data_IF_530596166877
#
_entry.id   IF_530596166877
#
_cell.length_a   1.000
_cell.length_b   1.000
_cell.length_c   1.000
_cell.angle_alpha   90.00
_cell.angle_beta   90.00
_cell.angle_gamma   90.00
#
_symmetry.space_group_name_H-M   'P 1'
#
loop_
_entity.id
_entity.type
_entity.pdbx_description
1 polymer ?
#
# COMPACT_ATOMS: atom_id res chain seq x y z
N UNK A 1 10.36 -8.52 -8.81
CA UNK A 1 10.17 -9.84 -8.50
C UNK A 1 8.68 -9.82 -7.78
N UNK A 2 8.06 -10.74 -8.72
CA UNK A 2 7.09 -11.11 -8.53
C UNK A 2 6.58 -11.77 -7.66
N UNK A 3 5.82 -11.22 -6.00
CA UNK A 3 5.45 -12.08 -5.00
C UNK A 3 3.66 -12.35 -4.75
N UNK A 4 3.03 -12.48 -5.55
CA UNK A 4 1.46 -12.73 -5.30
C UNK A 4 1.10 -13.14 -3.62
N UNK A 5 0.71 -11.55 -3.10
CA UNK A 5 -0.05 -11.46 -1.95
C UNK A 5 -1.39 -12.56 -2.03
N UNK A 6 -1.51 -13.75 -1.81
CA UNK A 6 -2.90 -14.61 -1.34
C UNK A 6 -3.11 -14.13 -0.37
N UNK A 7 -4.60 -14.03 -0.41
CA UNK A 7 -5.03 -13.33 1.25
C UNK A 7 -6.16 -14.75 1.13
N UNK A 8 -5.76 -15.45 2.43
CA UNK A 8 -6.52 -16.48 2.84
C UNK A 8 -8.05 -16.18 3.58
N UNK A 9 -8.91 -15.44 3.31
CA UNK A 9 -9.99 -15.12 3.63
C UNK A 9 -11.37 -16.28 4.22
N UNK A 10 -11.03 -17.41 4.21
CA UNK A 10 -11.78 -18.64 4.07
C UNK A 10 -12.57 -18.46 5.42
N UNK A 11 -13.65 -17.74 5.37
CA UNK A 11 -14.33 -17.72 6.52
C UNK A 11 -15.47 -16.41 6.99
N UNK A 12 -15.98 -15.76 5.90
CA UNK A 12 -17.03 -14.90 5.57
C UNK A 12 -17.12 -14.14 6.94
N UNK A 13 -16.50 -14.21 7.91
CA UNK A 13 -16.30 -12.95 8.81
C UNK A 13 -15.20 -11.81 8.87
N UNK A 14 -15.60 -11.05 8.66
CA UNK A 14 -14.93 -9.85 8.98
C UNK A 14 -13.84 -9.73 9.30
N UNK A 15 -12.46 -9.53 9.36
CA UNK A 15 -11.25 -9.55 9.35
C UNK A 15 -11.19 -8.37 10.37
N UNK A 16 -11.41 -8.40 11.72
CA UNK A 16 -11.48 -7.46 12.61
C UNK A 16 -10.07 -6.59 13.30
N UNK A 17 -9.49 -7.29 12.56
CA UNK A 17 -7.49 -6.65 12.39
C UNK A 17 -7.76 -5.49 11.14
N UNK A 18 -7.06 -4.46 11.43
CA UNK A 18 -7.00 -3.93 10.10
C UNK A 18 -5.70 -4.62 9.30
N UNK A 19 -5.87 -4.46 7.99
CA UNK A 19 -4.72 -5.15 6.72
C UNK A 19 -4.21 -4.19 6.68
N UNK A 20 -2.85 -4.00 6.41
CA UNK A 20 -1.92 -3.44 6.09
C UNK A 20 -1.07 -3.30 4.74
N UNK A 21 -1.06 -2.67 3.44
CA UNK A 21 -0.17 -2.42 2.56
C UNK A 21 0.82 -1.30 2.46
N UNK A 22 2.28 -2.02 2.71
CA UNK A 22 3.48 -0.82 2.86
C UNK A 22 3.85 -0.81 1.60
N UNK A 23 4.19 0.05 1.27
CA UNK A 23 4.45 0.72 0.28
C UNK A 23 5.96 1.61 0.20
N UNK A 24 7.15 0.76 0.09
CA UNK A 24 8.31 1.43 -0.21
C UNK A 24 8.66 2.15 -1.06
N UNK A 25 9.40 3.45 -0.72
CA UNK A 25 10.10 4.41 -1.93
C UNK A 25 11.82 4.33 -1.54
N UNK A 26 12.62 3.97 -2.69
CA UNK A 26 13.67 4.88 -2.29
C UNK A 26 14.03 5.79 -2.52
N UNK A 27 14.44 6.98 -1.61
CA UNK A 27 14.22 7.98 -1.72
C UNK A 27 16.13 8.42 -1.71
N UNK A 28 16.31 9.81 -2.37
CA UNK A 28 17.76 10.24 -2.59
C UNK A 28 17.95 11.01 -0.99
N UNK A 29 19.22 10.99 -0.57
CA UNK A 29 19.49 11.51 0.68
C UNK A 29 19.27 12.62 1.06
N UNK A 30 18.50 13.01 2.33
CA UNK A 30 17.88 14.20 2.43
C UNK A 30 16.24 14.45 2.19
N UNK A 31 15.92 13.49 1.42
CA UNK A 31 14.21 13.50 0.56
C UNK A 31 13.51 13.38 1.73
N UNK A 32 12.32 14.07 1.70
CA UNK A 32 11.21 13.26 2.10
C UNK A 32 10.04 13.22 0.91
N UNK A 33 9.36 12.29 1.37
CA UNK A 33 7.69 11.76 0.93
C UNK A 33 7.35 12.99 1.37
N UNK A 34 6.51 14.02 0.24
CA UNK A 34 5.40 14.53 1.16
C UNK A 34 3.87 14.24 0.86
N UNK A 35 3.48 13.76 2.10
CA UNK A 35 2.67 13.33 2.22
C UNK A 35 0.75 13.32 1.05
N UNK A 36 0.81 14.57 1.13
CA UNK A 36 -0.56 15.15 0.02
C UNK A 36 -0.41 14.84 -1.24
N UNK A 37 1.25 14.92 -2.08
CA UNK A 37 1.58 14.60 -2.82
C UNK A 37 1.39 13.19 -3.46
N UNK A 38 2.10 12.35 -2.43
CA UNK A 38 1.50 11.17 -2.23
C UNK A 38 -0.10 10.69 -2.56
N UNK A 39 -1.07 11.43 -1.79
CA UNK A 39 -2.46 11.20 -1.93
C UNK A 39 -2.99 11.56 -2.93
N UNK A 40 -2.65 12.51 -3.81
CA UNK A 40 -3.27 13.03 -4.83
C UNK A 40 -2.88 12.25 -6.06
N UNK A 41 -1.56 11.68 -6.18
CA UNK A 41 -1.37 10.69 -6.59
C UNK A 41 -1.05 9.12 -6.70
N UNK A 42 -2.20 8.96 -5.73
CA UNK A 42 -2.83 7.41 -5.55
C UNK A 42 -3.81 6.80 -6.16
N UNK A 43 -3.73 5.89 -5.84
CA UNK A 43 -5.07 5.40 -6.73
C UNK A 43 -5.41 3.95 -6.62
N UNK A 44 -6.50 3.52 -5.75
CA UNK A 44 -7.18 2.21 -5.25
C UNK A 44 -8.32 1.77 -6.47
N UNK A 45 -7.90 1.26 -7.24
CA UNK A 45 -9.27 0.46 -8.41
C UNK A 45 -9.67 -0.71 -8.06
N UNK A 46 -10.73 -1.21 -7.78
CA UNK A 46 -11.13 -2.46 -7.32
C UNK A 46 -11.80 -3.41 -9.26
N UNK A 47 -11.16 -3.76 -9.32
CA UNK A 47 -11.97 -4.34 -10.85
C UNK A 47 -12.67 -6.00 -10.35
N UNK A 48 -13.46 -6.55 -10.88
CA UNK A 48 -14.76 -7.51 -10.31
C UNK A 48 -14.68 -7.99 -9.33
N UNK A 49 -14.32 -7.33 -8.37
CA UNK A 49 -13.43 -7.54 -7.07
C UNK A 49 -14.76 -8.36 -5.87
N UNK A 50 -14.51 -9.45 -5.64
CA UNK A 50 -15.16 -10.23 -4.21
C UNK A 50 -15.28 -9.62 -2.88
N UNK A 51 -13.79 -9.31 -3.39
CA UNK A 51 -12.85 -8.23 -1.90
C UNK A 51 -12.88 -7.08 -2.35
N UNK A 52 -13.85 -6.70 -0.65
CA UNK A 52 -13.88 -5.14 -0.85
C UNK A 52 -12.91 -4.60 -0.06
N UNK A 53 -12.25 -3.30 -0.43
CA UNK A 53 -11.39 -3.20 0.93
C UNK A 53 -11.98 -1.59 1.15
N UNK A 54 -12.33 -1.88 2.04
CA UNK A 54 -12.51 -0.15 2.79
C UNK A 54 -10.99 0.48 3.30
N UNK A 55 -10.78 1.46 2.82
CA UNK A 55 -9.94 2.87 2.77
C UNK A 55 -10.07 3.23 4.74
N UNK A 56 -9.02 3.10 5.57
CA UNK A 56 -9.13 3.66 6.79
C UNK A 56 -8.25 4.77 6.97
N UNK A 57 -7.43 4.90 6.71
CA UNK A 57 -6.18 5.57 6.72
C UNK A 57 -4.84 5.24 6.13
N UNK A 58 -3.92 6.44 5.91
CA UNK A 58 -2.79 6.40 5.69
C UNK A 58 -1.65 6.95 6.56
N UNK A 59 -0.52 6.11 6.53
CA UNK A 59 0.63 6.21 7.33
C UNK A 59 1.72 6.68 6.63
N UNK A 60 2.47 7.66 7.23
CA UNK A 60 3.74 8.05 6.77
C UNK A 60 4.73 7.77 7.47
N UNK A 61 6.14 7.16 7.26
CA UNK A 61 7.45 6.95 7.65
C UNK A 61 8.03 7.70 6.95
N UNK A 62 9.01 9.16 7.02
CA UNK A 62 9.77 9.16 6.42
C UNK A 62 11.64 8.80 6.42
N UNK A 63 12.52 9.04 5.79
CA UNK A 63 13.69 8.35 6.21
C UNK A 63 14.14 9.30 7.32
N UNK A 64 14.74 8.87 8.61
CA UNK A 64 14.67 8.82 9.68
C UNK A 64 13.58 9.10 11.13
N UNK A 65 12.28 8.82 10.07
CA UNK A 65 11.51 9.19 11.55
C UNK A 65 11.53 7.69 12.30
N UNK A 66 11.56 8.30 13.58
CA UNK A 66 11.26 7.26 14.89
C UNK A 66 10.10 6.07 14.86
N UNK A 67 10.11 5.12 13.93
CA UNK A 67 8.88 4.22 14.28
C UNK A 67 8.80 3.64 15.78
N UNK A 68 7.45 3.72 16.01
CA UNK A 68 7.01 3.49 17.51
C UNK A 68 6.62 1.45 17.05
N UNK A 69 7.44 0.42 17.84
CA UNK A 69 7.36 -1.07 17.10
C UNK A 69 6.40 -1.48 17.13
N UNK A 70 5.11 -1.40 18.18
CA UNK A 70 3.85 -1.88 18.03
C UNK A 70 2.74 -1.34 16.42
N UNK A 71 3.15 -0.75 16.04
CA UNK A 71 2.78 -0.24 14.52
C UNK A 71 3.98 -0.44 12.89
N UNK A 72 4.82 -0.88 13.75
CA UNK A 72 6.00 -0.17 12.34
C UNK A 72 5.64 -1.04 11.43
N UNK A 73 6.05 -0.56 9.91
CA UNK A 73 6.18 -1.55 8.72
C UNK A 73 6.94 -2.88 8.86
N UNK A 74 6.30 -3.88 8.18
CA UNK A 74 7.55 -4.94 8.20
C UNK A 74 7.52 -5.43 6.84
N UNK A 75 8.37 -5.47 6.62
CA UNK A 75 10.02 -5.05 7.12
C UNK A 75 10.28 -3.20 7.34
N UNK A 76 11.24 -3.61 8.56
CA UNK A 76 11.67 -2.16 9.47
C UNK A 76 11.80 -1.52 7.83
N UNK A 77 11.64 -0.42 7.57
CA UNK A 77 12.29 0.34 6.37
C UNK A 77 13.79 0.83 6.28
N UNK A 78 14.41 0.60 5.55
CA UNK A 78 16.05 1.13 5.05
C UNK A 78 15.96 2.79 5.56
N UNK A 79 17.39 3.23 5.79
CA UNK A 79 17.98 4.32 6.23
C UNK A 79 17.36 5.54 5.56
N UNK A 80 17.10 4.90 3.63
CA UNK A 80 17.03 5.91 2.90
C UNK A 80 15.83 5.83 2.17
N UNK A 81 14.85 5.00 2.96
CA UNK A 81 13.41 4.51 2.65
C UNK A 81 12.29 5.61 2.91
N UNK A 82 11.45 5.95 2.56
CA UNK A 82 9.96 5.93 2.73
C UNK A 82 8.98 5.38 2.76
N UNK A 83 7.93 5.26 3.82
CA UNK A 83 7.21 3.97 3.90
C UNK A 83 6.14 4.57 3.44
N UNK A 84 5.12 4.59 3.30
CA UNK A 84 3.39 4.79 3.21
C UNK A 84 2.43 3.42 3.52
N UNK A 85 2.36 3.28 4.39
CA UNK A 85 1.36 2.11 4.89
C UNK A 85 -0.19 2.98 4.56
N UNK A 86 -1.02 1.41 3.87
CA UNK A 86 -2.17 2.46 3.99
C UNK A 86 -3.04 0.90 5.04
N UNK A 87 -3.59 1.78 5.36
CA UNK A 87 -4.76 0.89 6.81
C UNK A 87 -5.85 0.89 6.18
N UNK A 88 -6.54 -0.88 5.83
CA UNK A 88 -7.47 -1.14 5.54
C UNK A 88 -8.37 -2.18 6.57
N UNK A 89 -9.54 -2.00 6.40
CA UNK A 89 -10.10 -3.41 6.34
C UNK A 89 -10.32 -3.97 4.83
N UNK A 90 -10.00 -5.64 5.06
CA UNK A 90 -10.79 -6.14 4.02
C UNK A 90 -11.64 -7.03 4.33
N UNK A 91 -12.65 -6.95 3.71
CA UNK A 91 -14.13 -8.31 3.58
C UNK A 91 -13.58 -9.26 2.45
N UNK A 92 -14.05 -10.55 1.81
CA UNK A 92 -13.73 -11.11 1.24
C UNK A 92 -15.45 -11.64 0.84
N UNK A 93 -15.96 -12.15 -0.22
CA UNK A 93 -17.01 -13.05 -0.16
C UNK A 93 -16.42 -14.28 -1.35
N UNK A 94 -16.56 -15.16 -0.09
CA UNK A 94 -16.09 -16.87 -1.11
C UNK A 94 -16.83 -17.05 -2.11
N UNK A 95 -17.50 -16.37 -2.90
CA UNK A 95 -18.58 -16.17 -3.83
C UNK A 95 -17.97 -16.03 -5.41
N UNK A 96 -16.66 -15.26 -5.21
CA UNK A 96 -16.21 -15.61 -6.67
C UNK A 96 -14.58 -14.61 -6.60
N UNK A 97 -13.76 -15.30 -7.25
CA UNK A 97 -12.59 -14.21 -7.60
C UNK A 97 -12.45 -12.74 -8.05
N UNK A 98 -11.57 -12.24 -7.70
CA UNK A 98 -11.65 -10.44 -7.68
C UNK A 98 -10.22 -9.84 -7.92
N UNK A 99 -10.23 -8.73 -8.62
CA UNK A 99 -8.70 -8.01 -8.15
C UNK A 99 -8.73 -6.62 -7.43
N UNK A 100 -7.52 -6.33 -7.26
CA UNK A 100 -7.57 -4.96 -6.74
C UNK A 100 -6.08 -4.58 -6.97
N UNK A 101 -6.42 -3.15 -7.92
CA UNK A 101 -5.05 -2.50 -8.74
C UNK A 101 -4.62 -1.34 -7.98
N UNK A 102 -3.08 -1.24 -6.99
CA UNK A 102 -2.64 0.01 -6.71
C UNK A 102 -2.13 0.69 -7.47
N UNK A 103 -2.06 1.85 -7.91
CA UNK A 103 -1.25 2.66 -8.59
C UNK A 103 -0.72 3.54 -7.85
N UNK A 104 0.24 4.00 -8.22
CA UNK A 104 1.17 5.33 -8.33
C UNK A 104 1.79 6.07 -9.13
N UNK A 105 1.05 7.14 -9.53
CA UNK A 105 1.53 7.88 -10.85
C UNK A 105 2.94 8.72 -10.75
N UNK A 106 3.70 8.72 -12.07
CA UNK A 106 4.53 9.37 -12.15
C UNK A 106 5.24 10.61 -11.65
N UNK A 107 3.86 11.55 -11.45
CA UNK A 107 3.79 12.76 -11.42
C UNK A 107 3.92 13.18 -9.83
N UNK A 108 4.28 11.97 -9.30
CA UNK A 108 4.35 12.05 -7.79
C UNK A 108 6.10 12.62 -7.13
N UNK A 109 6.56 13.88 -6.93
CA UNK A 109 7.58 14.49 -6.62
C UNK A 109 8.08 14.43 -4.96
N UNK A 110 9.17 14.33 -4.93
CA UNK A 110 9.65 14.55 -3.43
C UNK A 110 9.66 16.03 -3.24
N UNK A 111 10.68 16.24 -1.45
CA UNK A 111 10.48 17.51 -1.01
C UNK A 111 11.39 17.91 -1.92
N UNK A 112 12.56 17.37 -2.58
CA UNK A 112 13.73 18.33 -3.51
C UNK A 112 13.83 18.19 -4.83
N UNK A 113 12.08 17.99 -5.56
CA UNK A 113 11.57 17.87 -6.64
C UNK A 113 12.17 16.65 -7.56
N UNK A 114 12.78 15.98 -6.62
CA UNK A 114 12.82 14.60 -8.25
C UNK A 114 11.35 13.96 -8.38
N UNK A 115 10.98 13.60 -9.21
CA UNK A 115 9.75 12.55 -9.92
C UNK A 115 10.22 10.82 -10.18
N UNK A 116 9.08 10.71 -9.76
CA UNK A 116 9.03 9.40 -10.22
C UNK A 116 9.19 9.21 -11.53
N UNK A 117 10.08 7.98 -12.00
CA UNK A 117 10.50 7.61 -13.42
C UNK A 117 9.44 7.50 -14.55
N UNK A 118 8.47 6.52 -13.97
CA UNK A 118 7.03 5.92 -14.06
C UNK A 118 6.07 5.87 -13.48
N UNK A 119 5.19 5.39 -14.04
CA UNK A 119 3.50 5.03 -13.32
C UNK A 119 4.09 3.42 -12.53
N UNK A 120 4.06 3.32 -11.16
CA UNK A 120 3.83 2.29 -10.36
C UNK A 120 2.45 1.38 -10.46
N UNK A 121 2.79 -0.05 -10.42
CA UNK A 121 1.25 -0.63 -10.11
C UNK A 121 1.75 -2.05 -9.82
N UNK A 122 0.68 -2.41 -8.89
CA UNK A 122 0.34 -3.62 -8.03
C UNK A 122 -1.48 -3.97 -8.09
N UNK A 123 -1.22 -5.51 -8.84
CA UNK A 123 -2.77 -5.85 -8.62
C UNK A 123 -2.41 -7.26 -7.45
N UNK A 124 -3.57 -6.91 -6.30
CA UNK A 124 -3.85 -7.92 -5.66
C UNK A 124 -5.13 -8.78 -6.22
N UNK A 125 -4.59 -10.12 -6.29
CA UNK A 125 -5.65 -11.07 -7.03
C UNK A 125 -5.99 -11.77 -5.82
N UNK A 126 -7.72 -12.28 -5.91
CA UNK A 126 -8.44 -13.66 -5.02
C UNK A 126 -8.15 -14.49 -5.88
N UNK A 127 -6.88 -15.59 -5.55
CA UNK A 127 -7.18 -16.77 -6.65
C UNK A 127 -7.80 -17.87 -5.85
N UNK A 128 -9.31 -17.73 -5.00
CA UNK A 128 -9.98 -18.99 -4.49
C UNK A 128 -10.24 -19.62 -5.97
N UNK A 129 -9.74 -21.11 -6.35
CA UNK A 129 -9.83 -21.90 -6.65
C UNK A 129 -9.85 -23.67 -6.58
#
# INVERSE_FOLDING_TARGET
MSSDIILDTSGGDALQNPFYFDFYFDMSDGAQLPFFGFTENFLISPSDSCISITYLNFELYNPGDSVAAAAAPQPLPDADQAVVRLVTSVTDSAAASGSILFKVYSDLTDSLGNSMLEDWSRELSDEDN
#
